data_IF_575879194221
#
_entry.id   IF_575879194221
#
_cell.length_a   1.000
_cell.length_b   1.000
_cell.length_c   1.000
_cell.angle_alpha   90.00
_cell.angle_beta   90.00
_cell.angle_gamma   90.00
#
_symmetry.space_group_name_H-M   'P 1'
#
loop_
_entity.id
_entity.type
_entity.pdbx_description
1 polymer ?
#
# COMPACT_ATOMS: atom_id res chain seq x y z
N UNK A 1 -9.32 21.35 22.65
CA UNK A 1 -8.68 20.36 22.49
C UNK A 1 -8.78 19.91 21.22
N UNK A 2 -8.18 20.98 20.68
CA UNK A 2 -8.17 20.69 18.41
C UNK A 2 -7.54 19.60 17.96
N UNK A 3 -8.50 18.81 17.66
CA UNK A 3 -7.60 17.25 16.51
C UNK A 3 -7.32 18.08 15.07
N UNK A 4 -6.11 17.98 14.76
CA UNK A 4 -5.68 18.41 13.51
C UNK A 4 -5.95 17.02 12.94
N UNK A 5 -7.17 17.12 12.11
CA UNK A 5 -7.68 16.31 11.18
C UNK A 5 -6.54 16.61 10.34
N UNK A 6 -5.96 15.66 9.57
CA UNK A 6 -4.62 15.84 8.75
C UNK A 6 -5.51 15.90 7.39
N UNK A 7 -5.89 16.78 6.52
CA UNK A 7 -6.03 17.29 5.61
C UNK A 7 -4.91 17.54 4.17
N UNK A 8 -4.42 16.28 3.96
CA UNK A 8 -3.71 16.10 3.16
C UNK A 8 -3.90 15.17 1.88
N UNK A 9 -3.66 15.36 0.96
CA UNK A 9 -4.10 14.23 -0.31
C UNK A 9 -3.61 13.23 0.05
N UNK A 10 -4.44 12.10 0.03
CA UNK A 10 -4.51 10.66 0.78
C UNK A 10 -3.04 10.11 0.23
N UNK A 11 -2.34 10.07 0.73
CA UNK A 11 -1.02 9.30 0.99
C UNK A 11 -0.80 7.98 0.00
N UNK A 12 -0.94 8.08 -1.43
CA UNK A 12 -0.47 7.05 -2.27
C UNK A 12 0.90 6.72 -2.27
N UNK A 13 1.02 5.56 -1.67
CA UNK A 13 1.83 4.59 -1.92
C UNK A 13 1.89 3.90 -3.03
N UNK A 14 3.13 3.60 -3.70
CA UNK A 14 3.90 2.32 -4.62
C UNK A 14 4.04 1.09 -4.05
N UNK A 15 3.69 -0.41 -4.09
CA UNK A 15 3.74 -1.24 -3.75
C UNK A 15 5.52 -1.33 -3.43
N UNK A 16 6.04 -0.58 -4.68
CA UNK A 16 7.59 -0.59 -4.96
C UNK A 16 8.00 -0.28 -4.01
N UNK A 17 7.49 1.31 -3.07
CA UNK A 17 7.89 1.77 -1.82
C UNK A 17 8.12 0.74 -0.56
N UNK A 18 7.31 -0.13 -0.67
CA UNK A 18 7.13 -0.92 0.83
C UNK A 18 7.98 -2.08 0.31
N UNK A 19 8.29 -2.36 -0.53
CA UNK A 19 9.26 -3.49 -1.45
C UNK A 19 10.08 -3.45 -2.22
N UNK A 20 11.04 -2.48 -2.11
CA UNK A 20 12.19 -2.34 -3.23
C UNK A 20 12.68 -3.63 -3.83
N UNK A 21 12.49 -3.24 -4.88
CA UNK A 21 12.87 -4.82 -5.94
C UNK A 21 14.48 -5.37 -5.64
N UNK A 22 14.82 -3.81 -5.51
CA UNK A 22 16.42 -4.75 -5.34
C UNK A 22 16.89 -5.00 -4.23
N UNK A 23 16.10 -4.63 -3.11
CA UNK A 23 16.24 -5.42 -1.47
C UNK A 23 15.74 -6.53 -1.27
N UNK A 24 14.74 -6.36 -1.59
CA UNK A 24 13.77 -7.93 -1.40
C UNK A 24 13.71 -8.74 -2.37
N UNK A 25 13.78 -10.16 -1.46
CA UNK A 25 13.40 -11.13 -2.32
C UNK A 25 12.14 -11.17 -2.72
N UNK A 26 11.65 -12.14 -3.77
CA UNK A 26 10.57 -13.11 -3.86
C UNK A 26 9.55 -13.20 -2.62
N UNK A 27 10.07 -13.74 -1.91
CA UNK A 27 9.55 -14.43 -0.65
C UNK A 27 8.68 -13.15 0.25
N UNK A 28 10.06 -12.44 0.49
CA UNK A 28 9.60 -10.84 0.84
C UNK A 28 8.08 -10.01 0.42
N UNK A 29 8.35 -10.10 -1.20
CA UNK A 29 7.57 -9.12 -2.18
C UNK A 29 6.09 -10.12 -1.75
N UNK A 30 5.99 -11.06 -1.97
CA UNK A 30 4.89 -11.90 -1.64
C UNK A 30 4.27 -12.14 0.08
N UNK A 31 5.26 -12.31 0.73
CA UNK A 31 4.30 -12.02 2.24
C UNK A 31 4.10 -10.42 2.48
N UNK A 32 4.59 -9.85 2.04
CA UNK A 32 4.46 -7.72 2.21
C UNK A 32 2.95 -7.88 1.80
N UNK A 33 3.01 -8.23 -0.14
CA UNK A 33 1.67 -7.98 -0.43
C UNK A 33 0.50 -8.75 -0.13
N UNK A 34 0.68 -10.20 0.60
CA UNK A 34 -0.12 -11.19 1.61
C UNK A 34 -0.63 -10.02 2.44
N UNK A 35 0.12 -9.57 3.31
CA UNK A 35 -0.48 -8.51 4.38
C UNK A 35 -0.88 -7.28 4.16
N UNK A 36 -0.55 -6.56 2.81
CA UNK A 36 -1.72 -5.22 2.17
C UNK A 36 -2.73 -5.82 1.86
N UNK A 37 -3.11 -6.74 1.62
CA UNK A 37 -4.56 -8.18 1.28
C UNK A 37 -4.98 -8.04 2.45
N UNK A 38 -4.33 -8.67 3.61
CA UNK A 38 -5.32 -8.03 4.94
C UNK A 38 -5.26 -7.42 5.60
N UNK A 39 -4.91 -5.90 5.19
CA UNK A 39 -5.02 -4.53 5.78
C UNK A 39 -6.28 -4.09 4.66
N UNK A 40 -6.11 -4.31 3.62
CA UNK A 40 -7.56 -3.72 2.62
C UNK A 40 -8.42 -4.62 3.27
N UNK A 41 -8.69 -6.10 3.67
CA UNK A 41 -10.03 -6.67 3.78
C UNK A 41 -10.50 -5.95 5.33
N UNK A 42 -9.51 -4.96 6.13
CA UNK A 42 -10.14 -4.71 7.00
C UNK A 42 -10.22 -3.18 7.48
N UNK A 43 -10.31 -2.79 6.03
CA UNK A 43 -10.81 -1.33 5.79
C UNK A 43 -9.59 -0.34 6.12
N UNK A 44 -8.65 -0.43 6.18
CA UNK A 44 -7.48 -0.09 6.62
C UNK A 44 -6.19 0.64 5.47
N UNK A 45 -6.29 0.46 4.66
CA UNK A 45 -5.46 0.57 3.30
C UNK A 45 -6.64 0.38 2.11
N UNK A 46 -6.57 1.06 0.68
CA UNK A 46 -7.11 0.51 -0.58
C UNK A 46 -6.31 0.56 -1.19
N UNK A 47 -6.26 -0.51 -2.04
CA UNK A 47 -5.92 -1.31 -3.23
C UNK A 47 -5.88 -0.98 -4.65
N UNK A 48 -4.80 0.11 -5.55
CA UNK A 48 -5.43 -0.13 -6.79
C UNK A 48 -4.37 -0.14 -7.77
N UNK A 49 -5.12 -0.81 -8.41
CA UNK A 49 -4.32 -1.61 -10.23
C UNK A 49 -5.04 -1.10 -10.95
N UNK A 50 -4.43 -0.21 -11.97
CA UNK A 50 -5.09 0.09 -13.11
C UNK A 50 -4.91 -0.87 -14.47
N UNK A 51 -3.94 -1.76 -14.14
CA UNK A 51 -3.74 -2.42 -15.58
C UNK A 51 -3.23 -3.73 -15.08
N UNK A 52 -3.36 -5.06 -15.63
CA UNK A 52 -2.67 -6.05 -15.69
C UNK A 52 -1.30 -5.82 -15.42
N UNK A 53 -0.43 -6.16 -14.18
CA UNK A 53 1.09 -6.23 -14.09
C UNK A 53 1.24 -5.08 -13.61
N UNK A 54 0.59 -3.50 -13.61
CA UNK A 54 0.95 -2.68 -13.39
C UNK A 54 1.57 -1.95 -11.84
N UNK A 55 1.81 -1.40 -11.48
CA UNK A 55 2.62 -0.74 -9.97
C UNK A 55 1.09 -0.78 -9.57
N UNK A 56 1.17 -1.85 -7.96
CA UNK A 56 -0.05 -1.47 -7.11
C UNK A 56 0.27 -0.27 -6.69
N UNK A 57 -0.90 0.61 -6.40
CA UNK A 57 -0.95 1.43 -5.55
C UNK A 57 -1.89 1.59 -4.37
N UNK A 58 -1.16 1.91 -3.27
CA UNK A 58 -1.63 2.14 -2.07
C UNK A 58 -2.34 3.71 -1.02
N UNK A 59 -3.40 3.32 -1.13
CA UNK A 59 -3.99 4.42 -0.26
C UNK A 59 -4.67 3.88 1.41
N UNK A 60 -4.12 5.51 2.26
CA UNK A 60 -4.35 5.09 3.47
C UNK A 60 -6.20 5.62 3.96
N UNK A 61 -6.69 4.96 4.09
CA UNK A 61 -8.28 5.09 4.70
C UNK A 61 -8.45 6.03 6.09
#
# INVERSE_FOLDING_TARGET
MQFQTLSGPGIRLTFDTVVPTLTSTRHVAAAAFYHCLVLATKDLIRLEQQNAYDAVRIAII
#
